data_IF_335564371125
#
_entry.id   IF_335564371125
#
_cell.length_a   1.000
_cell.length_b   1.000
_cell.length_c   1.000
_cell.angle_alpha   90.00
_cell.angle_beta   90.00
_cell.angle_gamma   90.00
#
_symmetry.space_group_name_H-M   'P 1'
#
loop_
_entity.id
_entity.type
_entity.pdbx_description
1 polymer ?
#
# COMPACT_ATOMS: atom_id res chain seq x y z
N UNK A 1 -18.52 5.85 16.31
CA UNK A 1 -17.61 5.63 17.17
C UNK A 1 -16.32 6.26 17.93
N UNK A 2 -15.74 6.67 16.62
CA UNK A 2 -14.92 8.18 17.07
C UNK A 2 -14.51 9.24 16.43
N UNK A 3 -16.43 9.99 16.60
CA UNK A 3 -16.48 11.03 16.21
C UNK A 3 -15.80 12.27 16.99
N UNK A 4 -14.84 12.34 15.87
CA UNK A 4 -14.38 13.82 16.79
C UNK A 4 -12.61 13.18 16.73
N UNK A 5 -12.24 12.75 17.01
CA UNK A 5 -10.71 12.04 16.35
C UNK A 5 -9.89 12.80 15.38
N UNK A 6 -9.06 13.42 15.46
CA UNK A 6 -7.99 14.59 14.77
C UNK A 6 -6.94 12.94 14.23
N UNK A 7 -7.18 12.70 12.77
CA UNK A 7 -5.73 11.76 12.46
C UNK A 7 -5.52 12.96 11.28
N UNK A 8 -4.23 12.63 10.91
CA UNK A 8 -3.59 13.49 9.61
C UNK A 8 -4.06 12.93 8.40
N UNK A 9 -4.39 13.60 7.51
CA UNK A 9 -5.05 13.78 5.92
C UNK A 9 -4.33 13.38 4.89
N UNK A 10 -2.86 13.64 5.45
CA UNK A 10 -1.79 13.32 4.18
C UNK A 10 -0.42 13.47 4.93
N UNK A 11 0.11 12.61 4.17
CA UNK A 11 1.41 12.32 4.59
C UNK A 11 2.61 13.59 3.72
N UNK A 12 3.32 14.07 4.47
CA UNK A 12 4.08 15.08 3.48
C UNK A 12 5.40 15.06 3.65
N UNK A 13 6.17 14.85 2.78
CA UNK A 13 7.45 14.68 2.24
C UNK A 13 8.21 16.02 1.96
N UNK A 14 9.83 16.74 2.50
CA UNK A 14 10.34 17.37 1.89
C UNK A 14 11.00 17.41 0.97
N UNK A 15 10.22 18.09 -0.09
CA UNK A 15 10.91 17.97 -1.56
C UNK A 15 12.72 18.60 -1.60
N UNK A 16 12.63 19.57 -1.22
CA UNK A 16 14.32 20.10 -0.86
C UNK A 16 15.44 19.43 -0.20
N UNK A 17 14.64 18.37 0.38
CA UNK A 17 15.60 16.75 1.16
C UNK A 17 15.87 15.92 0.55
N UNK A 18 14.46 15.89 -0.07
CA UNK A 18 14.37 14.60 -0.59
C UNK A 18 15.19 13.66 -1.99
N UNK A 19 16.26 12.59 -1.50
CA UNK A 19 16.88 11.64 -2.28
C UNK A 19 16.25 10.22 -2.30
N UNK A 20 17.07 9.36 -3.42
CA UNK A 20 16.60 8.13 -3.03
C UNK A 20 17.52 7.31 -2.12
N UNK A 21 18.13 7.78 -1.01
CA UNK A 21 18.74 7.34 0.53
C UNK A 21 18.18 7.96 1.47
N UNK A 22 17.59 9.50 1.77
CA UNK A 22 17.46 9.92 2.50
C UNK A 22 15.77 10.53 2.16
N UNK A 23 15.04 10.60 2.83
CA UNK A 23 13.50 11.35 3.15
C UNK A 23 13.36 11.91 4.54
N UNK A 24 12.79 13.07 4.82
CA UNK A 24 12.31 13.90 5.70
C UNK A 24 10.59 13.87 5.31
N UNK A 25 9.96 13.22 6.55
CA UNK A 25 8.10 13.35 6.02
C UNK A 25 7.69 13.58 7.53
N UNK A 26 6.42 14.82 6.95
CA UNK A 26 5.75 15.13 8.28
C UNK A 26 4.29 14.93 8.00
N UNK A 27 3.68 14.55 9.43
CA UNK A 27 2.28 14.34 9.12
C UNK A 27 1.90 14.91 10.45
N UNK A 28 0.76 15.77 10.43
CA UNK A 28 -0.05 16.55 11.60
C UNK A 28 -1.33 16.54 10.77
N UNK A 29 -2.55 17.03 11.46
CA UNK A 29 -2.72 16.93 13.27
C UNK A 29 -2.88 15.36 13.21
N UNK A 30 -1.64 15.12 14.53
CA UNK A 30 -2.34 13.77 15.37
C UNK A 30 -3.11 14.29 17.00
N UNK A 31 -3.77 13.61 17.33
CA UNK A 31 -4.35 13.32 19.09
C UNK A 31 -2.89 13.31 19.77
N UNK A 32 -2.77 14.32 21.15
CA UNK A 32 -2.00 14.18 21.75
C UNK A 32 -1.49 12.96 22.08
N UNK A 33 -0.35 12.82 22.06
CA UNK A 33 0.38 11.11 21.95
C UNK A 33 0.53 10.14 21.04
N UNK A 34 -0.17 10.28 20.53
CA UNK A 34 -0.34 9.42 18.85
C UNK A 34 0.79 9.65 18.30
N UNK A 35 1.84 10.94 18.11
CA UNK A 35 2.82 11.14 17.31
C UNK A 35 3.97 10.37 17.79
N UNK A 36 4.01 9.77 19.08
CA UNK A 36 4.85 9.28 19.83
C UNK A 36 5.32 7.58 19.63
N UNK A 37 3.12 7.27 19.56
CA UNK A 37 3.18 5.50 19.31
C UNK A 37 3.12 5.43 18.07
N UNK A 38 3.06 6.32 17.13
CA UNK A 38 2.97 6.03 15.63
C UNK A 38 4.48 5.96 15.16
N UNK A 39 5.26 6.96 15.47
CA UNK A 39 6.30 7.25 15.46
C UNK A 39 7.72 5.86 15.74
N UNK A 40 6.89 5.87 17.27
CA UNK A 40 7.83 4.72 17.42
C UNK A 40 7.73 3.56 17.11
N UNK A 41 6.34 3.00 16.74
CA UNK A 41 6.22 2.21 15.85
C UNK A 41 6.51 1.37 14.76
N UNK A 42 6.60 3.03 13.78
CA UNK A 42 6.99 2.85 12.31
C UNK A 42 8.49 2.81 12.59
N UNK A 43 9.30 3.26 13.24
CA UNK A 43 10.56 3.20 13.79
C UNK A 43 11.33 1.73 13.70
N UNK A 44 10.50 1.20 14.22
CA UNK A 44 10.73 -0.27 14.87
C UNK A 44 10.55 -1.14 13.62
N UNK A 45 9.32 -1.17 13.01
CA UNK A 45 9.01 -2.13 12.18
C UNK A 45 9.98 -1.68 10.47
N UNK A 46 10.54 -0.42 10.73
CA UNK A 46 11.56 -0.51 9.59
C UNK A 46 12.75 -0.27 9.92
N UNK A 47 13.45 -0.56 11.00
CA UNK A 47 14.65 -1.15 11.40
C UNK A 47 14.87 -2.66 11.69
N UNK A 48 13.31 -3.55 11.68
CA UNK A 48 13.14 -4.91 11.54
C UNK A 48 13.17 -5.62 10.29
N UNK A 49 12.03 -5.48 9.76
CA UNK A 49 11.17 -6.00 9.08
C UNK A 49 10.68 -5.76 7.80
N UNK A 50 11.78 -4.76 7.28
CA UNK A 50 11.56 -4.34 5.56
C UNK A 50 12.65 -5.37 5.02
N UNK A 51 12.47 -6.32 4.03
CA UNK A 51 13.25 -7.17 3.17
C UNK A 51 14.15 -6.23 2.22
N UNK A 52 15.73 -6.93 2.48
CA UNK A 52 16.81 -6.49 1.39
C UNK A 52 17.53 -7.28 1.00
N UNK A 53 18.48 -7.45 -0.01
CA UNK A 53 19.15 -8.15 -0.53
C UNK A 53 20.74 -8.24 0.59
N UNK A 54 21.14 -9.74 0.84
CA UNK A 54 22.38 -9.24 1.31
C UNK A 54 23.27 -10.96 1.20
N UNK A 55 24.77 -10.41 1.21
CA UNK A 55 25.33 -12.04 0.94
C UNK A 55 25.61 -12.89 2.15
N UNK A 56 24.95 -13.89 1.70
CA UNK A 56 24.88 -15.09 3.29
C UNK A 56 26.07 -15.65 3.60
N UNK A 57 26.65 -16.49 2.23
CA UNK A 57 27.87 -17.06 2.32
C UNK A 57 28.68 -16.59 0.60
N UNK A 58 30.01 -16.72 1.19
CA UNK A 58 31.56 -16.47 0.68
C UNK A 58 32.05 -17.60 0.36
N UNK A 59 32.84 -17.99 -1.56
CA UNK A 59 33.92 -18.90 -1.21
C UNK A 59 35.18 -17.89 -2.12
N UNK A 60 36.48 -17.81 -1.18
CA UNK A 60 37.51 -17.38 -1.83
C UNK A 60 38.07 -18.27 -2.41
N UNK A 61 38.69 -18.86 -3.50
CA UNK A 61 39.87 -19.31 -4.21
C UNK A 61 41.08 -19.41 -3.04
N UNK A 62 41.69 -20.50 -3.01
CA UNK A 62 42.99 -21.01 -1.85
C UNK A 62 42.52 -20.47 -0.54
N UNK A 63 41.19 -19.95 0.26
CA UNK A 63 40.81 -20.08 1.40
C UNK A 63 39.66 -20.87 2.12
N UNK A 64 40.15 -21.44 3.26
CA UNK A 64 40.06 -22.77 3.49
C UNK A 64 38.58 -22.11 4.93
N UNK A 65 39.22 -20.92 5.70
CA UNK A 65 38.67 -20.50 6.80
C UNK A 65 38.58 -18.82 6.83
N UNK A 66 37.74 -17.98 7.13
CA UNK A 66 37.81 -16.95 7.86
C UNK A 66 39.00 -15.89 8.21
N UNK A 67 40.08 -16.69 8.56
CA UNK A 67 41.24 -16.22 9.10
C UNK A 67 42.93 -16.58 8.48
N UNK A 68 42.26 -17.21 7.07
CA UNK A 68 43.45 -16.96 6.21
C UNK A 68 43.84 -15.73 5.60
N UNK A 69 45.09 -15.84 5.32
CA UNK A 69 45.90 -14.81 4.37
C UNK A 69 45.46 -15.62 2.96
N UNK A 70 45.29 -14.85 2.04
CA UNK A 70 45.55 -14.66 0.54
C UNK A 70 46.75 -14.04 -0.13
N UNK A 71 47.21 -15.03 -1.10
CA UNK A 71 48.33 -14.66 -1.36
C UNK A 71 48.19 -13.62 -2.62
N UNK A 72 49.14 -12.73 -2.83
CA UNK A 72 48.83 -11.58 -3.74
C UNK A 72 48.23 -10.45 -3.43
N UNK A 73 47.36 -10.73 -2.21
CA UNK A 73 46.04 -9.61 -1.70
C UNK A 73 46.66 -8.79 -0.69
N UNK A 74 46.77 -7.89 -0.49
CA UNK A 74 47.37 -7.34 0.90
C UNK A 74 46.13 -7.33 2.65
N UNK A 75 44.92 -7.51 2.07
CA UNK A 75 43.81 -7.77 3.24
C UNK A 75 44.23 -9.41 3.22
N UNK A 76 43.50 -9.77 4.35
CA UNK A 76 43.14 -11.27 4.17
C UNK A 76 41.74 -11.28 4.36
N UNK A 77 41.24 -13.00 4.43
CA UNK A 77 40.05 -13.51 4.73
C UNK A 77 38.88 -12.66 5.28
N UNK A 78 39.28 -12.36 6.22
CA UNK A 78 38.37 -11.67 7.23
C UNK A 78 38.04 -10.40 6.94
N UNK A 79 39.01 -8.71 6.78
CA UNK A 79 38.97 -8.02 6.22
C UNK A 79 37.75 -7.72 5.04
N UNK A 80 37.93 -8.67 3.98
CA UNK A 80 37.08 -8.80 2.75
C UNK A 80 36.28 -8.92 2.97
N UNK A 81 35.63 -10.03 4.04
CA UNK A 81 34.01 -10.44 3.82
C UNK A 81 33.23 -8.94 5.03
N UNK A 82 34.43 -8.25 5.70
CA UNK A 82 33.91 -7.21 6.46
C UNK A 82 33.22 -6.25 5.28
N UNK A 83 34.59 -6.22 4.54
CA UNK A 83 34.40 -4.86 3.40
C UNK A 83 32.79 -5.36 2.43
N UNK A 84 33.14 -6.54 2.06
CA UNK A 84 31.64 -7.20 1.33
C UNK A 84 30.58 -7.07 2.27
N UNK A 85 30.26 -7.02 3.37
CA UNK A 85 29.02 -7.23 3.68
C UNK A 85 28.19 -5.51 3.61
N UNK A 86 29.51 -4.43 3.35
CA UNK A 86 28.77 -2.91 3.11
C UNK A 86 28.21 -2.58 1.89
N UNK A 87 28.56 -3.80 1.13
CA UNK A 87 27.71 -3.84 -0.32
C UNK A 87 26.30 -3.61 -0.52
N UNK A 88 25.53 -2.59 -1.03
CA UNK A 88 24.59 -2.83 -0.86
C UNK A 88 23.92 -3.50 -2.37
N UNK A 89 23.45 -4.42 -1.86
CA UNK A 89 22.48 -4.93 -3.26
C UNK A 89 21.27 -4.68 -3.47
N UNK A 90 20.75 -5.13 -4.72
CA UNK A 90 19.12 -4.77 -5.15
C UNK A 90 18.54 -6.37 -5.92
N UNK A 91 17.98 -7.40 -5.28
CA UNK A 91 17.75 -7.96 -6.14
C UNK A 91 16.20 -8.19 -6.67
N UNK A 92 16.03 -8.67 -8.18
CA UNK A 92 14.95 -8.35 -8.84
C UNK A 92 14.02 -9.60 -8.95
N UNK A 93 13.93 -10.73 -8.51
CA UNK A 93 13.70 -12.38 -8.90
C UNK A 93 13.82 -12.79 -7.18
N UNK A 94 12.82 -13.59 -7.03
CA UNK A 94 12.60 -14.31 -6.02
C UNK A 94 13.95 -15.66 -6.11
N UNK A 95 14.55 -15.89 -4.64
CA UNK A 95 15.72 -17.55 -4.86
C UNK A 95 16.89 -16.81 -4.48
N UNK A 96 17.38 -17.50 -4.63
CA UNK A 96 19.63 -17.61 -4.06
C UNK A 96 19.63 -17.23 -5.35
N UNK A 97 20.95 -15.95 -5.44
CA UNK A 97 21.69 -15.96 -6.62
C UNK A 97 23.11 -15.90 -6.22
N UNK A 98 23.57 -16.25 -6.98
CA UNK A 98 25.10 -16.17 -7.04
C UNK A 98 25.94 -14.85 -8.07
N UNK A 99 26.93 -13.93 -7.36
CA UNK A 99 27.75 -13.24 -8.36
C UNK A 99 29.15 -13.27 -7.73
N UNK A 100 29.87 -12.93 -8.77
CA UNK A 100 31.31 -13.54 -9.10
C UNK A 100 32.22 -12.41 -9.42
N UNK A 101 33.50 -12.24 -8.31
CA UNK A 101 34.40 -11.13 -8.34
C UNK A 101 35.74 -11.90 -8.90
N UNK A 102 36.47 -11.85 -10.39
CA UNK A 102 37.62 -12.09 -10.54
C UNK A 102 38.57 -10.90 -11.16
N UNK A 103 40.00 -10.62 -10.31
CA UNK A 103 40.74 -9.90 -10.51
C UNK A 103 41.82 -10.56 -10.79
N UNK A 104 42.29 -10.01 -11.90
CA UNK A 104 44.12 -11.00 -11.82
C UNK A 104 45.08 -9.74 -12.05
N UNK A 105 44.48 -8.36 -12.43
CA UNK A 105 45.24 -7.31 -12.47
C UNK A 105 45.80 -6.78 -11.50
N UNK A 106 46.79 -6.09 -10.96
CA UNK A 106 47.16 -5.32 -9.94
C UNK A 106 46.43 -3.86 -9.44
N UNK A 107 46.27 -3.77 -8.19
CA UNK A 107 45.50 -2.61 -8.04
C UNK A 107 44.17 -2.34 -6.46
N UNK A 108 43.22 -1.26 -6.63
CA UNK A 108 42.63 -1.46 -5.61
C UNK A 108 41.62 -2.22 -6.65
N UNK A 109 40.34 -3.02 -6.23
CA UNK A 109 39.56 -3.81 -6.49
C UNK A 109 38.35 -3.20 -5.67
N UNK A 110 37.39 -3.46 -6.38
CA UNK A 110 35.93 -2.11 -5.88
C UNK A 110 34.81 -2.70 -6.64
N UNK A 111 33.61 -2.82 -5.60
CA UNK A 111 32.01 -3.39 -5.97
C UNK A 111 31.63 -3.41 -7.48
N UNK A 112 32.33 -2.17 -7.70
CA UNK A 112 31.93 -2.15 -9.01
C UNK A 112 32.16 -2.99 -10.99
N UNK A 113 33.27 -3.90 -9.79
CA UNK A 113 34.20 -4.91 -10.79
C UNK A 113 33.44 -6.58 -10.65
N UNK A 114 32.30 -6.69 -9.58
CA UNK A 114 31.39 -7.58 -9.32
C UNK A 114 30.66 -8.20 -10.94
N UNK A 115 30.74 -9.00 -11.16
CA UNK A 115 30.04 -9.72 -12.23
C UNK A 115 28.43 -10.21 -11.63
N UNK A 116 27.73 -9.29 -12.22
CA UNK A 116 25.80 -9.86 -11.72
C UNK A 116 25.22 -10.18 -12.85
N UNK A 117 24.24 -10.91 -12.79
CA UNK A 117 23.24 -10.89 -13.64
C UNK A 117 22.12 -9.97 -13.75
N UNK A 118 21.22 -9.94 -14.73
CA UNK A 118 20.27 -9.12 -15.10
C UNK A 118 19.29 -8.84 -13.64
N UNK A 119 19.06 -10.10 -12.83
CA UNK A 119 18.14 -9.92 -11.92
C UNK A 119 18.97 -9.54 -10.78
N UNK A 120 20.28 -8.79 -10.31
CA UNK A 120 20.83 -8.13 -9.18
C UNK A 120 21.86 -7.04 -9.89
N UNK A 121 21.66 -6.14 -9.16
CA UNK A 121 22.09 -4.54 -8.97
C UNK A 121 23.08 -4.59 -7.62
N UNK A 122 24.64 -4.00 -8.10
CA UNK A 122 25.21 -3.64 -7.14
C UNK A 122 24.92 -1.54 -7.06
N UNK A 123 24.30 -1.31 -6.18
CA UNK A 123 23.69 -0.10 -5.64
C UNK A 123 24.70 0.73 -5.66
N UNK A 124 26.09 0.26 -4.90
CA UNK A 124 27.08 1.45 -4.92
C UNK A 124 28.46 0.45 -5.18
N UNK A 125 29.69 0.94 -6.59
CA UNK A 125 29.96 0.61 -7.22
C UNK A 125 31.74 1.24 -6.51
N UNK A 126 31.65 1.90 -5.75
CA UNK A 126 32.84 2.12 -4.99
C UNK A 126 33.07 1.97 -3.95
N UNK A 127 32.67 1.13 -3.32
CA UNK A 127 33.32 0.16 -1.83
C UNK A 127 34.16 -0.39 -2.25
N UNK A 128 35.38 -0.30 -1.45
CA UNK A 128 36.79 -1.05 -1.59
C UNK A 128 36.38 -2.21 -1.02
N UNK A 129 36.83 -3.47 -1.84
CA UNK A 129 37.25 -4.66 -1.19
C UNK A 129 38.63 -5.26 -0.64
N UNK A 130 39.17 -5.16 -1.93
CA UNK A 130 40.58 -5.56 -1.59
C UNK A 130 41.88 -4.91 -2.42
N UNK A 131 42.74 -5.17 -2.07
CA UNK A 131 43.71 -4.76 -3.15
C UNK A 131 44.91 -5.79 -3.24
N UNK A 132 44.98 -6.21 -4.72
CA UNK A 132 45.59 -7.08 -5.08
C UNK A 132 47.29 -6.39 -5.47
N UNK A 133 48.25 -7.45 -5.38
CA UNK A 133 49.67 -6.81 -5.40
C UNK A 133 50.16 -7.31 -7.29
N UNK A 134 50.73 -7.19 -7.76
CA UNK A 134 51.82 -7.95 -8.97
C UNK A 134 51.87 -9.15 -8.27
N UNK A 135 51.05 -10.04 -9.28
CA UNK A 135 50.92 -11.36 -9.67
C UNK A 135 50.08 -11.68 -8.73
N UNK A 136 49.35 -11.12 -7.80
CA UNK A 136 48.60 -11.55 -6.85
C UNK A 136 47.09 -11.84 -8.24
N UNK A 137 45.93 -12.69 -7.19
CA UNK A 137 44.93 -13.32 -8.08
C UNK A 137 43.62 -13.17 -7.15
N UNK A 138 42.69 -12.42 -7.53
CA UNK A 138 41.41 -12.75 -6.28
C UNK A 138 40.46 -13.23 -7.13
N UNK A 139 39.75 -14.20 -6.59
CA UNK A 139 38.53 -14.76 -7.01
C UNK A 139 37.30 -15.24 -5.89
N UNK A 140 36.34 -14.35 -6.18
CA UNK A 140 35.05 -14.67 -4.70
C UNK A 140 34.08 -14.51 -5.59
N UNK A 141 33.69 -15.97 -4.95
CA UNK A 141 31.73 -16.01 -5.27
C UNK A 141 30.90 -15.87 -4.33
N UNK A 142 29.85 -15.24 -4.48
CA UNK A 142 29.38 -14.55 -3.33
C UNK A 142 27.95 -15.31 -3.67
N UNK A 143 27.09 -15.67 -2.20
CA UNK A 143 25.64 -15.89 -2.30
C UNK A 143 24.90 -15.25 -1.62
N UNK A 144 24.11 -14.41 -2.34
CA UNK A 144 22.96 -13.26 -2.23
C UNK A 144 21.78 -14.12 -1.83
N UNK A 145 20.60 -13.76 -0.86
CA UNK A 145 19.76 -14.18 -0.65
C UNK A 145 18.91 -12.77 -0.23
N UNK A 146 17.33 -13.18 -0.39
CA UNK A 146 16.84 -11.58 0.50
C UNK A 146 15.97 -12.19 1.85
N UNK A 147 16.34 -11.37 2.46
CA UNK A 147 15.89 -11.59 3.96
C UNK A 147 15.47 -10.41 4.68
N UNK A 148 15.05 -10.44 6.44
CA UNK A 148 15.08 -9.38 7.14
C UNK A 148 15.78 -9.24 8.28
N UNK A 149 16.25 -8.51 8.77
CA UNK A 149 16.85 -7.88 9.92
C UNK A 149 18.31 -8.58 9.64
N UNK A 150 18.60 -8.96 10.62
CA UNK A 150 20.19 -9.66 10.71
C UNK A 150 19.87 -11.39 11.29
N UNK A 151 20.66 -11.96 10.55
CA UNK A 151 20.56 -13.57 10.36
C UNK A 151 22.19 -13.83 10.64
N UNK A 152 22.82 -14.34 11.70
CA UNK A 152 23.92 -15.19 11.98
C UNK A 152 24.17 -16.13 11.04
N UNK A 153 25.51 -15.79 10.87
CA UNK A 153 26.08 -17.30 10.42
C UNK A 153 25.46 -18.51 10.06
N UNK A 154 25.33 -19.25 11.61
CA UNK A 154 25.32 -20.32 11.55
C UNK A 154 23.30 -20.30 11.02
N UNK A 155 22.74 -19.63 10.56
CA UNK A 155 21.28 -19.51 9.94
C UNK A 155 21.57 -19.40 8.94
N UNK A 156 22.69 -18.76 8.60
CA UNK A 156 23.27 -18.88 6.90
C UNK A 156 23.78 -20.28 6.39
N UNK A 157 24.10 -21.29 7.40
CA UNK A 157 24.36 -22.36 6.79
C UNK A 157 23.40 -23.28 6.19
N UNK A 158 23.70 -23.42 4.77
CA UNK A 158 22.19 -24.46 4.06
C UNK A 158 23.09 -26.01 4.19
N UNK A 159 22.48 -26.68 4.26
CA UNK A 159 22.87 -28.43 3.80
C UNK A 159 23.19 -28.23 2.79
N UNK A 160 22.48 -27.55 1.78
CA UNK A 160 23.07 -27.74 0.22
C UNK A 160 24.00 -26.97 -0.52
N UNK A 161 25.18 -26.12 0.78
CA UNK A 161 26.22 -25.16 0.68
C UNK A 161 27.26 -25.71 -0.08
N UNK A 162 27.88 -26.09 -1.02
CA UNK A 162 29.10 -26.70 -1.54
C UNK A 162 30.31 -26.16 -0.88
N UNK A 163 30.79 -27.27 -1.00
CA UNK A 163 32.28 -27.32 0.01
C UNK A 163 33.22 -26.19 -0.65
N UNK A 164 34.01 -25.34 0.35
CA UNK A 164 34.66 -24.21 0.44
C UNK A 164 33.74 -22.73 0.55
N UNK A 165 32.84 -22.90 0.82
CA UNK A 165 31.64 -21.34 1.14
C UNK A 165 31.99 -21.66 2.83
N UNK A 166 32.28 -20.31 3.05
CA UNK A 166 32.19 -19.75 4.37
C UNK A 166 30.99 -19.02 4.50
N UNK A 167 29.76 -19.34 5.47
CA UNK A 167 28.91 -18.77 6.04
C UNK A 167 29.15 -17.73 6.55
N UNK A 168 28.32 -16.47 6.33
CA UNK A 168 28.56 -14.69 7.22
C UNK A 168 27.40 -14.82 7.62
N UNK A 169 27.43 -13.54 8.73
CA UNK A 169 26.44 -12.83 9.02
C UNK A 169 26.01 -12.12 8.19
N UNK A 170 24.51 -11.76 8.29
CA UNK A 170 24.17 -11.23 7.00
C UNK A 170 22.76 -9.70 7.49
N UNK A 171 23.02 -8.67 7.27
CA UNK A 171 22.15 -7.89 7.78
C UNK A 171 21.44 -7.14 6.05
N UNK A 172 19.84 -7.54 6.22
CA UNK A 172 19.42 -7.66 5.53
C UNK A 172 18.53 -6.20 4.93
N UNK A 173 18.40 -5.58 6.75
CA UNK A 173 17.59 -4.83 6.28
C UNK A 173 18.31 -3.64 5.06
N UNK A 174 17.50 -2.60 4.69
CA UNK A 174 17.74 -1.75 3.86
C UNK A 174 17.71 -0.75 4.21
N UNK A 175 16.82 -0.25 5.57
CA UNK A 175 16.95 1.21 6.34
C UNK A 175 17.79 1.29 6.99
N UNK A 176 18.97 1.65 6.80
CA UNK A 176 20.05 2.00 7.78
C UNK A 176 20.22 3.01 9.27
N UNK A 177 18.93 4.15 9.55
CA UNK A 177 18.71 4.61 10.22
C UNK A 177 17.35 5.48 9.92
N UNK A 178 17.07 5.39 11.24
CA UNK A 178 15.21 6.00 11.20
C UNK A 178 15.04 7.04 12.44
N UNK A 179 15.13 8.34 12.49
CA UNK A 179 14.74 8.69 13.51
C UNK A 179 13.10 9.51 13.54
N UNK A 180 12.77 10.10 14.84
CA UNK A 180 11.58 10.92 14.31
C UNK A 180 11.61 12.14 16.03
N UNK A 181 10.82 12.82 15.52
CA UNK A 181 10.71 14.02 16.55
C UNK A 181 9.09 14.41 16.49
N UNK A 182 8.17 14.72 17.93
CA UNK A 182 6.98 15.19 17.98
C UNK A 182 7.12 16.12 18.36
N UNK A 183 5.90 17.24 17.84
CA UNK A 183 6.05 18.80 18.30
C UNK A 183 4.76 19.10 18.30
N UNK A 184 4.50 19.73 19.32
CA UNK A 184 2.94 20.69 18.87
C UNK A 184 2.77 21.44 17.96
N UNK A 185 1.54 20.11 17.51
CA UNK A 185 0.63 21.17 16.44
C UNK A 185 -0.36 21.97 16.67
N UNK A 186 -0.41 23.53 15.77
CA UNK A 186 -1.72 23.88 16.43
C UNK A 186 -2.74 23.75 15.46
N UNK A 187 -4.61 23.75 15.61
CA UNK A 187 -5.15 23.17 14.39
C UNK A 187 -6.36 24.23 15.20
N UNK A 188 -6.35 25.20 14.46
CA UNK A 188 -7.08 26.71 14.92
C UNK A 188 -6.85 26.94 16.07
N UNK A 189 -7.81 27.42 17.16
CA UNK A 189 -7.48 27.70 18.45
C UNK A 189 -6.85 26.65 19.42
N UNK A 190 -6.72 25.44 19.07
CA UNK A 190 -6.34 24.36 19.37
C UNK A 190 -4.91 24.06 19.13
N UNK A 191 -3.88 23.88 21.01
CA UNK A 191 -2.75 23.71 20.91
C UNK A 191 -2.26 22.22 20.91
N UNK A 192 -2.90 21.66 21.08
CA UNK A 192 -3.01 20.30 22.06
C UNK A 192 -3.02 19.29 20.84
N UNK A 193 -2.13 19.62 19.76
CA UNK A 193 -2.56 18.27 18.48
C UNK A 193 -0.50 18.15 18.13
N UNK A 194 -0.22 16.60 18.10
CA UNK A 194 1.42 16.36 17.75
C UNK A 194 1.41 16.53 16.25
N UNK A 195 2.63 17.18 15.97
CA UNK A 195 3.29 16.60 14.41
C UNK A 195 4.43 15.91 14.54
N UNK A 196 4.10 15.08 13.81
CA UNK A 196 5.21 13.86 13.86
C UNK A 196 6.03 14.38 12.47
N UNK A 197 7.45 14.13 13.10
CA UNK A 197 8.47 14.05 11.88
C UNK A 197 9.18 13.12 11.92
N UNK A 198 9.70 12.60 10.61
CA UNK A 198 10.13 11.05 10.69
C UNK A 198 11.19 11.10 9.21
N UNK A 199 12.13 10.82 9.95
CA UNK A 199 13.20 10.66 8.91
C UNK A 199 13.87 9.59 8.74
N UNK A 200 14.56 9.20 7.35
CA UNK A 200 14.33 7.35 7.13
C UNK A 200 15.95 7.98 6.00
N UNK A 201 16.92 6.95 6.48
CA UNK A 201 18.02 6.81 5.47
C UNK A 201 17.68 5.29 4.87
N UNK A 202 18.26 5.12 3.99
CA UNK A 202 18.21 4.11 3.40
C UNK A 202 19.29 3.49 2.68
N UNK A 203 19.74 2.23 2.29
CA UNK A 203 20.84 1.93 1.48
C UNK A 203 20.59 2.03 -0.23
N UNK A 204 19.41 2.49 -0.90
CA UNK A 204 19.18 2.57 -1.82
C UNK A 204 18.51 1.64 -2.81
N UNK A 205 18.00 0.21 -1.93
CA UNK A 205 17.34 -0.74 -2.48
C UNK A 205 16.60 -0.32 -2.30
N UNK A 206 15.29 0.40 -1.33
CA UNK A 206 14.38 0.82 -1.32
C UNK A 206 13.65 1.94 -0.69
N UNK A 207 12.99 3.10 -1.64
CA UNK A 207 13.52 4.53 -1.35
C UNK A 207 12.37 4.51 -0.44
N UNK A 208 13.51 5.89 0.57
CA UNK A 208 12.51 6.37 2.07
C UNK A 208 10.87 6.20 2.07
N UNK A 209 10.40 6.53 0.94
CA UNK A 209 8.77 6.55 0.82
C UNK A 209 8.20 5.34 1.02
N UNK A 210 8.86 4.34 0.20
CA UNK A 210 8.34 3.24 0.06
C UNK A 210 8.51 2.41 1.15
N UNK A 211 9.77 2.45 1.90
CA UNK A 211 9.69 1.65 3.18
C UNK A 211 8.58 2.09 4.17
N UNK A 212 8.65 3.52 4.09
CA UNK A 212 7.78 3.63 4.87
C UNK A 212 6.22 3.14 4.64
N UNK A 213 6.30 3.14 3.14
CA UNK A 213 4.64 2.45 3.23
C UNK A 213 4.38 0.91 3.58
N UNK A 214 5.49 0.54 3.25
CA UNK A 214 5.47 -1.19 3.88
C UNK A 214 5.29 -1.38 5.17
N UNK A 215 6.06 -0.45 5.76
CA UNK A 215 5.91 -0.47 7.10
C UNK A 215 4.88 -0.12 7.81
N UNK A 216 4.19 0.73 7.37
CA UNK A 216 2.89 1.04 7.46
C UNK A 216 1.69 0.13 7.05
N UNK A 217 2.06 -0.82 6.11
CA UNK A 217 1.10 -1.92 5.51
C UNK A 217 1.34 -2.99 6.82
N UNK A 218 2.63 -3.69 7.34
CA UNK A 218 2.92 -4.46 7.99
C UNK A 218 2.10 -4.01 9.20
N UNK A 219 2.58 -2.69 9.70
CA UNK A 219 1.40 -2.46 11.31
C UNK A 219 0.19 -2.52 11.07
N UNK A 220 -0.49 -2.08 9.78
CA UNK A 220 -1.75 -2.26 9.83
C UNK A 220 -2.41 -3.73 9.72
N UNK A 221 -1.76 -4.56 9.43
CA UNK A 221 -2.10 -6.04 8.79
C UNK A 221 -2.05 -6.84 9.98
N UNK A 222 -1.17 -6.62 10.96
CA UNK A 222 -1.04 -6.92 12.23
C UNK A 222 -1.70 -6.48 13.34
N UNK A 223 -2.35 -5.22 13.19
CA UNK A 223 -3.20 -4.49 14.00
C UNK A 223 -4.72 -5.29 13.48
N UNK A 224 -4.93 -5.49 12.63
CA UNK A 224 -6.40 -6.32 11.94
C UNK A 224 -7.41 -7.25 12.99
N UNK A 225 -5.92 -7.94 13.38
CA UNK A 225 -6.55 -9.16 13.91
C UNK A 225 -7.06 -8.80 15.36
N UNK A 226 -6.56 -7.50 15.99
CA UNK A 226 -7.53 -7.15 17.16
C UNK A 226 -9.22 -6.50 17.19
N UNK A 227 -8.84 -6.10 15.49
CA UNK A 227 -10.71 -5.71 15.14
C UNK A 227 -11.44 -6.14 15.59
N UNK A 228 -12.26 -6.82 16.17
CA UNK A 228 -13.42 -8.18 16.48
C UNK A 228 -14.75 -7.53 15.90
N UNK A 229 -14.78 -6.07 15.18
CA UNK A 229 -15.89 -5.80 14.85
C UNK A 229 -16.22 -5.50 13.46
N UNK A 230 -17.36 -5.73 12.51
CA UNK A 230 -16.86 -5.25 11.23
C UNK A 230 -17.13 -3.35 11.01
N UNK A 231 -16.50 -2.79 10.56
CA UNK A 231 -16.55 -1.60 10.21
C UNK A 231 -17.25 -1.26 9.40
N UNK A 232 -18.43 -0.46 9.88
CA UNK A 232 -19.09 -0.31 9.30
C UNK A 232 -18.36 1.14 8.06
N UNK A 233 -18.40 1.17 6.80
CA UNK A 233 -17.57 1.94 6.12
C UNK A 233 -18.03 3.19 6.15
N UNK A 234 -16.70 4.07 6.93
CA UNK A 234 -17.53 5.70 7.41
C UNK A 234 -17.11 6.57 5.56
N UNK A 235 -18.62 6.57 5.16
CA UNK A 235 -18.30 7.03 3.93
C UNK A 235 -17.38 8.64 4.39
N UNK A 236 -16.08 8.17 3.47
CA UNK A 236 -15.46 9.01 3.48
C UNK A 236 -15.63 10.13 2.54
N UNK A 237 -16.03 11.72 3.29
CA UNK A 237 -16.31 12.99 3.01
C UNK A 237 -15.65 12.89 1.38
N UNK A 238 -14.12 12.54 1.19
CA UNK A 238 -13.75 12.65 0.07
C UNK A 238 -13.87 12.10 -1.31
N UNK A 239 -14.84 10.94 -1.09
CA UNK A 239 -15.51 10.31 -1.83
C UNK A 239 -16.64 11.30 -2.46
N UNK A 240 -17.20 12.15 -1.66
CA UNK A 240 -18.47 12.94 -1.71
C UNK A 240 -18.17 13.79 -2.72
N UNK A 241 -17.03 14.32 -3.06
CA UNK A 241 -16.65 16.04 -3.77
C UNK A 241 -16.96 15.57 -4.98
N UNK A 242 -16.16 14.51 -5.71
CA UNK A 242 -15.08 13.70 -6.72
C UNK A 242 -17.00 13.47 -7.37
N UNK A 243 -17.63 12.63 -6.26
CA UNK A 243 -18.66 11.92 -6.86
C UNK A 243 -20.33 12.79 -6.87
N UNK A 244 -20.27 14.31 -6.05
CA UNK A 244 -20.87 15.26 -6.23
C UNK A 244 -20.91 16.13 -7.15
N UNK A 245 -19.68 16.09 -8.10
CA UNK A 245 -19.57 16.62 -9.11
C UNK A 245 -20.21 16.23 -9.95
N UNK A 246 -19.52 15.04 -10.13
CA UNK A 246 -20.14 13.93 -11.26
C UNK A 246 -21.75 13.89 -11.26
N UNK A 247 -22.17 14.04 -10.04
CA UNK A 247 -23.92 13.48 -9.97
C UNK A 247 -24.26 15.14 -10.43
N UNK A 248 -24.15 15.90 -9.92
CA UNK A 248 -24.35 17.78 -10.40
C UNK A 248 -23.94 17.80 -11.83
N UNK A 249 -23.17 17.06 -12.33
CA UNK A 249 -22.71 17.35 -13.40
C UNK A 249 -24.02 16.49 -14.77
N UNK A 250 -24.19 14.89 -14.01
CA UNK A 250 -25.54 14.73 -14.81
C UNK A 250 -26.94 15.16 -14.30
N UNK A 251 -27.39 15.98 -13.06
CA UNK A 251 -28.63 16.68 -12.49
C UNK A 251 -28.39 17.72 -13.64
N UNK A 252 -27.20 18.47 -14.09
CA UNK A 252 -27.54 19.77 -14.75
C UNK A 252 -27.66 19.20 -16.34
N UNK A 253 -27.93 17.69 -17.01
CA UNK A 253 -27.88 17.34 -18.10
C UNK A 253 -28.77 17.66 -18.71
N UNK A 254 -29.41 17.55 -20.03
CA UNK A 254 -31.21 18.04 -20.67
C UNK A 254 -31.57 16.58 -20.37
N UNK A 255 -32.83 16.59 -20.38
CA UNK A 255 -33.65 15.67 -20.81
C UNK A 255 -33.77 14.71 -21.94
N UNK A 256 -33.18 15.84 -22.93
CA UNK A 256 -33.31 15.37 -24.84
C UNK A 256 -32.04 14.24 -24.52
N UNK A 257 -31.00 13.98 -23.92
CA UNK A 257 -29.71 13.13 -23.60
C UNK A 257 -30.44 12.16 -23.38
N UNK A 258 -31.36 11.55 -22.57
CA UNK A 258 -31.98 10.85 -22.14
C UNK A 258 -32.64 9.96 -23.35
N UNK A 259 -32.18 8.34 -23.87
CA UNK A 259 -32.78 7.92 -25.23
C UNK A 259 -34.36 7.88 -25.54
N UNK A 260 -35.03 8.94 -25.06
CA UNK A 260 -36.65 8.43 -24.53
C UNK A 260 -37.15 8.58 -25.76
N UNK A 261 -38.32 7.43 -25.94
CA UNK A 261 -39.41 7.84 -27.09
C UNK A 261 -39.57 9.16 -27.24
N UNK A 262 -40.59 9.50 -28.57
CA UNK A 262 -40.53 10.46 -28.63
C UNK A 262 -41.88 11.14 -28.32
N UNK A 263 -42.58 10.10 -27.69
CA UNK A 263 -43.84 10.23 -26.94
C UNK A 263 -42.91 10.91 -25.18
N UNK A 264 -42.64 10.10 -24.78
CA UNK A 264 -42.17 10.27 -23.58
C UNK A 264 -41.51 11.74 -23.39
N UNK A 265 -41.01 12.18 -24.20
CA UNK A 265 -39.88 13.48 -24.62
C UNK A 265 -40.91 14.62 -24.77
N UNK A 266 -41.84 14.39 -25.48
CA UNK A 266 -43.08 15.43 -25.08
C UNK A 266 -43.97 15.71 -24.29
N UNK A 267 -43.99 14.43 -23.74
CA UNK A 267 -44.72 14.26 -22.12
C UNK A 267 -43.72 15.50 -21.16
N UNK A 268 -42.50 15.57 -20.83
CA UNK A 268 -41.82 15.88 -20.45
C UNK A 268 -41.53 16.98 -20.86
N UNK A 269 -41.57 17.56 -21.97
CA UNK A 269 -41.45 19.02 -22.32
C UNK A 269 -42.88 20.17 -22.28
N UNK A 270 -43.46 19.22 -22.26
CA UNK A 270 -45.58 19.34 -22.24
C UNK A 270 -45.27 20.01 -20.33
N UNK A 271 -44.51 19.10 -19.74
CA UNK A 271 -44.37 19.59 -18.11
C UNK A 271 -43.45 20.84 -17.74
N UNK A 272 -42.57 20.99 -18.73
CA UNK A 272 -41.88 21.97 -18.62
C UNK A 272 -40.20 21.78 -17.65
N UNK A 273 -40.29 20.48 -18.14
CA UNK A 273 -39.04 19.40 -17.49
C UNK A 273 -37.79 19.79 -18.30
N UNK A 274 -37.14 20.37 -17.83
CA UNK A 274 -35.94 20.20 -18.73
C UNK A 274 -34.27 19.39 -18.77
N UNK A 275 -34.33 19.76 -17.35
CA UNK A 275 -33.00 18.74 -17.03
C UNK A 275 -33.54 17.76 -16.07
N UNK A 276 -32.70 16.74 -15.94
CA UNK A 276 -32.68 15.53 -15.39
C UNK A 276 -33.05 15.61 -14.00
N UNK A 277 -31.91 16.96 -12.83
CA UNK A 277 -32.57 17.16 -11.63
C UNK A 277 -33.68 17.75 -11.21
N UNK A 278 -34.55 18.33 -12.18
CA UNK A 278 -35.82 18.70 -12.00
C UNK A 278 -36.87 17.15 -12.83
N UNK A 279 -36.43 16.04 -13.23
CA UNK A 279 -37.38 15.05 -13.46
C UNK A 279 -37.10 14.01 -12.43
N UNK A 280 -35.68 14.04 -11.52
CA UNK A 280 -35.65 13.38 -10.52
C UNK A 280 -36.30 13.25 -9.25
N UNK A 281 -36.63 15.15 -8.87
CA UNK A 281 -37.40 15.85 -8.04
C UNK A 281 -38.76 15.41 -8.03
N UNK A 282 -39.22 14.81 -9.23
CA UNK A 282 -41.34 14.82 -9.16
C UNK A 282 -41.17 13.36 -9.11
N UNK A 283 -42.34 13.07 -8.04
CA UNK A 283 -43.02 11.58 -7.44
C UNK A 283 -43.84 11.38 -8.62
N UNK A 284 -44.18 10.05 -8.90
CA UNK A 284 -44.79 8.95 -9.58
C UNK A 284 -46.17 9.96 -9.88
N UNK A 285 -46.50 10.18 -9.13
CA UNK A 285 -47.98 10.83 -8.64
C UNK A 285 -48.13 12.08 -9.19
N UNK A 286 -47.25 13.09 -9.69
CA UNK A 286 -47.49 14.42 -10.18
C UNK A 286 -47.06 13.91 -11.33
N UNK A 287 -45.68 13.24 -11.77
CA UNK A 287 -45.93 12.51 -13.51
C UNK A 287 -47.22 12.30 -13.87
N UNK A 288 -47.71 10.92 -13.39
CA UNK A 288 -48.96 10.64 -13.86
C UNK A 288 -50.38 11.95 -13.50
N UNK A 289 -50.56 13.19 -13.24
CA UNK A 289 -51.31 13.86 -13.22
C UNK A 289 -50.79 15.14 -14.53
N UNK A 290 -49.66 14.94 -15.16
CA UNK A 290 -49.51 15.55 -16.05
C UNK A 290 -50.18 15.40 -17.42
N UNK A 291 -50.57 15.71 -18.64
CA UNK A 291 -51.90 15.66 -19.33
C UNK A 291 -50.62 14.55 -20.69
N UNK A 292 -51.56 13.53 -20.86
CA UNK A 292 -51.18 12.91 -22.04
C UNK A 292 -49.96 11.83 -21.14
N UNK A 293 -49.70 11.67 -20.05
CA UNK A 293 -48.79 11.02 -19.69
C UNK A 293 -49.25 9.44 -18.92
N UNK A 294 -48.74 8.48 -19.57
CA UNK A 294 -48.99 7.23 -19.55
C UNK A 294 -48.24 6.47 -18.40
N UNK A 295 -48.78 5.31 -18.25
CA UNK A 295 -47.76 4.00 -17.20
C UNK A 295 -46.75 3.54 -18.13
N UNK A 296 -46.84 3.40 -19.29
CA UNK A 296 -45.86 3.14 -20.37
C UNK A 296 -44.79 3.98 -20.45
N UNK A 297 -44.84 5.26 -20.55
CA UNK A 297 -43.95 6.54 -20.21
C UNK A 297 -42.93 6.62 -18.75
N UNK A 298 -43.84 6.26 -18.13
CA UNK A 298 -43.52 6.09 -16.32
C UNK A 298 -42.13 5.04 -16.29
N UNK A 299 -42.76 3.98 -16.88
CA UNK A 299 -42.41 2.79 -16.75
C UNK A 299 -40.50 2.72 -17.54
N UNK A 300 -40.49 3.34 -18.95
CA UNK A 300 -39.62 3.79 -19.66
C UNK A 300 -38.70 4.47 -19.19
N UNK A 301 -39.02 5.52 -18.31
CA UNK A 301 -38.02 6.99 -17.47
C UNK A 301 -37.64 6.12 -16.08
N UNK A 302 -38.52 5.22 -15.46
CA UNK A 302 -37.73 4.99 -14.39
C UNK A 302 -36.76 3.63 -14.58
N UNK A 303 -37.00 2.72 -15.88
CA UNK A 303 -35.43 1.99 -16.22
C UNK A 303 -34.46 2.77 -16.28
N UNK A 304 -34.67 3.52 -17.54
CA UNK A 304 -33.24 5.04 -17.91
C UNK A 304 -32.89 5.29 -16.30
N UNK A 305 -33.78 6.10 -15.60
CA UNK A 305 -33.16 6.68 -14.28
C UNK A 305 -32.65 5.52 -13.23
N UNK A 306 -33.12 4.51 -13.52
CA UNK A 306 -32.26 2.91 -12.52
C UNK A 306 -31.36 2.86 -13.26
N UNK A 307 -30.99 2.37 -14.59
CA UNK A 307 -29.48 2.53 -14.92
C UNK A 307 -28.96 3.66 -14.96
N UNK A 308 -28.53 4.88 -14.31
CA UNK A 308 -28.06 5.68 -14.05
C UNK A 308 -27.82 5.64 -12.56
N UNK A 309 -28.67 5.23 -11.66
CA UNK A 309 -28.81 5.18 -10.16
C UNK A 309 -29.12 5.94 -9.69
N UNK A 310 -30.33 6.59 -10.33
CA UNK A 310 -31.58 7.21 -10.26
C UNK A 310 -32.99 6.72 -9.86
N UNK A 311 -33.55 7.79 -8.97
CA UNK A 311 -35.49 7.30 -9.29
C UNK A 311 -35.97 8.77 -9.01
N UNK A 312 -37.27 8.81 -9.29
CA UNK A 312 -37.99 9.64 -9.08
C UNK A 312 -38.67 9.54 -7.39
N UNK A 313 -38.92 11.13 -7.25
CA UNK A 313 -38.92 11.66 -6.00
C UNK A 313 -37.51 11.32 -5.07
N UNK A 314 -36.83 11.66 -5.69
CA UNK A 314 -35.38 12.39 -4.42
C UNK A 314 -36.15 13.60 -4.18
N UNK A 315 -35.23 14.00 -3.56
CA UNK A 315 -35.29 14.93 -2.90
C UNK A 315 -33.47 16.29 -2.61
N UNK A 316 -33.25 16.93 -3.45
CA UNK A 316 -31.93 17.61 -3.22
C UNK A 316 -32.10 18.96 -1.92
N UNK A 317 -30.90 18.59 -1.19
CA UNK A 317 -30.93 19.06 0.40
C UNK A 317 -30.50 20.86 0.04
N UNK A 318 -30.09 21.40 0.78
CA UNK A 318 -29.40 22.79 1.11
C UNK A 318 -28.03 22.93 0.78
N UNK A 319 -27.83 21.66 0.49
CA UNK A 319 -26.07 21.68 0.11
C UNK A 319 -26.14 20.85 -0.95
N UNK A 320 -27.00 20.77 -2.02
CA UNK A 320 -27.17 20.08 -3.31
C UNK A 320 -26.97 18.22 -3.28
N UNK A 321 -27.14 18.24 -2.21
CA UNK A 321 -27.07 15.98 -2.01
C UNK A 321 -28.39 15.42 -2.34
N UNK A 322 -28.34 14.71 -2.86
CA UNK A 322 -30.03 13.63 -3.29
C UNK A 322 -29.76 12.86 -2.22
N UNK A 323 -31.24 13.03 -1.62
CA UNK A 323 -31.70 12.53 -0.30
C UNK A 323 -32.46 11.31 -0.63
N UNK A 324 -32.59 10.04 -0.77
CA UNK A 324 -33.31 8.91 -1.27
C UNK A 324 -34.85 9.48 -0.64
N UNK A 325 -36.32 8.78 -1.16
CA UNK A 325 -36.98 8.85 -1.35
C UNK A 325 -37.72 8.16 0.56
N UNK A 326 -38.25 8.34 1.61
CA UNK A 326 -38.25 7.58 2.54
C UNK A 326 -39.16 6.22 2.12
N UNK A 327 -38.30 5.13 1.55
CA UNK A 327 -39.01 3.81 1.94
C UNK A 327 -40.19 3.49 2.64
N UNK A 328 -41.23 3.25 1.94
CA UNK A 328 -42.48 3.03 2.38
C UNK A 328 -42.50 1.63 2.56
N UNK A 329 -42.64 1.12 3.63
CA UNK A 329 -42.54 -0.12 4.70
C UNK A 329 -42.65 -1.35 3.49
N UNK A 330 -42.48 -1.86 3.08
CA UNK A 330 -43.12 -3.22 2.28
C UNK A 330 -43.90 -3.99 3.51
N UNK A 331 -45.13 -3.65 2.57
CA UNK A 331 -46.33 -4.33 3.57
C UNK A 331 -45.43 -6.16 4.07
N UNK A 332 -45.50 -6.94 4.81
CA UNK A 332 -45.68 -7.98 5.50
C UNK A 332 -46.12 -9.13 4.55
N UNK A 333 -45.30 -10.11 4.53
CA UNK A 333 -45.63 -11.10 3.87
C UNK A 333 -46.41 -12.06 4.36
N UNK A 334 -47.71 -12.66 3.94
CA UNK A 334 -48.22 -13.34 4.83
C UNK A 334 -47.60 -14.44 5.21
N UNK A 335 -47.79 -14.67 6.82
CA UNK A 335 -47.20 -16.31 7.12
C UNK A 335 -47.96 -17.74 6.39
N UNK A 336 -47.55 -18.54 6.05
CA UNK A 336 -48.09 -19.44 5.96
C UNK A 336 -47.89 -20.32 6.93
N UNK A 337 -49.07 -20.31 7.57
CA UNK A 337 -49.14 -21.75 8.69
C UNK A 337 -49.20 -23.10 8.38
N UNK A 338 -48.07 -23.85 8.50
CA UNK A 338 -48.10 -25.18 8.45
C UNK A 338 -48.96 -25.53 9.28
N UNK A 339 -50.06 -26.59 8.83
CA UNK A 339 -51.05 -27.43 9.04
C UNK A 339 -50.27 -28.60 9.30
N UNK A 340 -50.62 -28.94 10.59
CA UNK A 340 -50.39 -30.37 11.30
C UNK A 340 -50.80 -31.90 9.55
N UNK A 341 -50.17 -32.41 9.45
CA UNK A 341 -50.55 -34.04 9.53
C UNK A 341 -49.53 -34.96 10.02
N UNK A 342 -50.18 -35.47 11.23
CA UNK A 342 -49.91 -36.50 12.03
C UNK A 342 -50.34 -37.61 10.75
N UNK A 343 -49.90 -38.64 11.26
CA UNK A 343 -49.82 -40.20 10.86
C UNK A 343 -48.54 -41.03 11.34
N UNK A 344 -48.77 -41.93 12.29
CA UNK A 344 -48.56 -43.10 13.07
C UNK A 344 -47.73 -44.15 11.78
N UNK A 345 -46.75 -44.67 11.71
CA UNK A 345 -47.23 -46.45 11.78
C UNK A 345 -45.64 -47.37 12.56
N UNK A 346 -45.86 -47.43 13.74
CA UNK A 346 -45.06 -48.68 13.76
C UNK A 346 -44.80 -49.96 13.13
N UNK A 347 -43.62 -50.50 13.60
CA UNK A 347 -43.19 -51.89 13.73
C UNK A 347 -42.09 -52.06 13.16
N UNK A 348 -40.74 -51.88 13.48
CA UNK A 348 -40.36 -53.83 14.24
C UNK A 348 -39.45 -54.18 13.70
N UNK A 349 -38.30 -54.73 14.53
CA UNK A 349 -37.00 -55.53 14.49
C UNK A 349 -35.96 -54.83 14.73
#
# INVERSE_FOLDING_TARGET
>A
MFKGFQKPKRLVANTETLTERYGMFTAQPFQRGFGTTIGNGLRRVLLSSIEGAAITAVRIEGVEHEFSPIPGVVEDATDIILNLKQIPFKIMSEGVKTVRLIVEQPGDVRSGQIETDADVEVLDRDVHIATVSEGGRLSIEMRLKTGRGYVSADKNFDEDLALGYIPIDSVHSPVRKVNFAVEAARLGQMTDYDKLTLEVWTNGAVSPQDSIGYAAKLLKDHMAIFINFEEVPEQTEEISERGLDKMNEILNRSVEELELSVRSYNCLKNANIQTIGELVQKTEAEMLRTKNFGRKSLNEIKEILANMGLSLGMRIDAHGRLVAPPQQAAGSLPEYSQEDEGSQEQIGE
#
